data_IF_695607616594
#
_entry.id   IF_695607616594
#
_cell.length_a   1.000
_cell.length_b   1.000
_cell.length_c   1.000
_cell.angle_alpha   90.00
_cell.angle_beta   90.00
_cell.angle_gamma   90.00
#
_symmetry.space_group_name_H-M   'P 1'
#
loop_
_entity.id
_entity.type
_entity.pdbx_description
1 polymer ?
#
# COMPACT_ATOMS: atom_id res chain seq x y z
N UNK A 1 69.33 -74.28 -20.38
CA UNK A 1 68.17 -73.57 -20.52
C UNK A 1 67.50 -73.63 -19.37
N UNK A 2 67.33 -72.49 -18.82
CA UNK A 2 66.78 -71.89 -17.49
C UNK A 2 65.94 -71.45 -17.85
N UNK A 3 64.55 -71.85 -17.19
CA UNK A 3 63.18 -70.95 -17.09
C UNK A 3 63.32 -69.89 -16.45
N UNK A 4 61.87 -69.04 -17.30
CA UNK A 4 62.02 -67.78 -16.33
C UNK A 4 61.46 -67.96 -14.72
N UNK A 5 61.59 -67.14 -13.82
CA UNK A 5 61.11 -66.92 -12.53
C UNK A 5 60.14 -65.97 -12.73
N UNK A 6 59.18 -66.46 -11.98
CA UNK A 6 57.99 -66.18 -12.12
C UNK A 6 58.28 -64.52 -11.21
N UNK A 7 58.13 -63.53 -11.57
CA UNK A 7 58.12 -62.17 -11.33
C UNK A 7 56.99 -61.72 -11.27
N UNK A 8 56.90 -61.41 -9.85
CA UNK A 8 55.76 -61.07 -8.51
C UNK A 8 55.39 -59.59 -9.23
N UNK A 9 54.30 -59.32 -9.73
CA UNK A 9 54.22 -57.92 -10.22
C UNK A 9 53.32 -57.66 -9.40
N UNK A 10 53.92 -57.12 -7.68
CA UNK A 10 53.13 -56.46 -7.25
C UNK A 10 52.42 -55.30 -7.88
N UNK A 11 51.14 -55.28 -8.46
CA UNK A 11 50.08 -54.32 -8.81
C UNK A 11 50.33 -53.55 -7.57
N UNK A 12 51.42 -52.56 -7.15
CA UNK A 12 50.91 -51.29 -6.33
C UNK A 12 49.91 -50.56 -7.08
N UNK A 13 48.24 -51.10 -6.49
CA UNK A 13 47.49 -49.77 -6.63
C UNK A 13 47.88 -49.20 -5.87
N UNK A 14 48.68 -47.69 -6.40
CA UNK A 14 48.54 -46.30 -5.82
C UNK A 14 47.43 -46.13 -5.65
N UNK A 15 46.29 -45.96 -4.83
CA UNK A 15 45.35 -45.35 -4.50
C UNK A 15 45.84 -43.92 -4.33
N UNK A 16 45.92 -43.04 -5.07
CA UNK A 16 45.76 -41.82 -5.95
C UNK A 16 44.34 -41.40 -5.31
N UNK A 17 44.06 -41.15 -3.83
CA UNK A 17 43.15 -40.72 -3.36
C UNK A 17 43.28 -38.98 -4.40
N UNK A 18 43.07 -38.63 -5.42
CA UNK A 18 42.77 -37.40 -5.84
C UNK A 18 41.21 -37.01 -4.74
N UNK A 19 41.86 -36.27 -3.57
CA UNK A 19 41.09 -35.66 -2.91
C UNK A 19 39.85 -34.98 -3.58
N UNK A 20 38.99 -35.20 -4.46
CA UNK A 20 37.87 -34.29 -4.94
C UNK A 20 37.52 -33.86 -3.77
N UNK A 21 38.10 -32.17 -3.71
CA UNK A 21 37.48 -31.32 -2.46
C UNK A 21 35.94 -31.35 -3.56
N UNK A 22 34.81 -31.99 -2.53
CA UNK A 22 33.70 -31.15 -2.92
C UNK A 22 34.13 -29.86 -3.10
N UNK A 23 34.34 -29.16 -3.78
CA UNK A 23 33.65 -27.62 -3.64
C UNK A 23 32.44 -28.17 -3.34
N UNK A 24 30.98 -28.40 -2.59
CA UNK A 24 30.18 -28.06 -2.45
C UNK A 24 30.33 -26.53 -2.76
N UNK A 25 30.11 -26.58 -4.11
CA UNK A 25 29.62 -24.50 -4.58
C UNK A 25 28.10 -24.53 -3.99
N UNK A 26 28.10 -24.21 -2.90
CA UNK A 26 27.17 -23.28 -2.40
C UNK A 26 26.97 -22.63 -3.28
N UNK A 27 25.86 -23.37 -3.89
CA UNK A 27 24.81 -22.22 -5.22
C UNK A 27 24.46 -21.52 -4.34
N UNK A 28 24.72 -20.22 -4.52
CA UNK A 28 24.62 -18.92 -3.79
C UNK A 28 23.25 -18.41 -4.74
N UNK A 29 21.55 -19.39 -3.86
CA UNK A 29 20.48 -18.96 -4.38
C UNK A 29 20.67 -17.62 -4.80
N UNK A 30 20.47 -16.96 -5.74
CA UNK A 30 19.96 -15.87 -6.15
C UNK A 30 19.00 -15.37 -5.35
N UNK A 31 19.87 -14.24 -4.43
CA UNK A 31 18.72 -13.32 -3.48
C UNK A 31 17.75 -12.85 -3.90
N UNK A 32 16.82 -14.22 -3.73
CA UNK A 32 15.39 -13.60 -4.24
C UNK A 32 15.32 -12.86 -3.27
N UNK A 33 14.11 -11.42 -3.51
CA UNK A 33 14.29 -10.58 -2.63
C UNK A 33 13.61 -11.10 -1.53
N UNK A 34 13.50 -11.29 -0.41
CA UNK A 34 12.76 -12.04 0.77
C UNK A 34 11.34 -11.24 0.87
N UNK A 35 9.99 -12.49 0.26
CA UNK A 35 8.68 -11.56 0.21
C UNK A 35 8.19 -11.31 1.32
N UNK A 36 8.05 -9.71 0.50
CA UNK A 36 7.42 -9.04 1.81
C UNK A 36 7.58 -7.26 1.95
N UNK A 37 7.31 -6.11 2.41
CA UNK A 37 7.98 -4.89 2.41
C UNK A 37 9.15 -5.10 2.86
N UNK A 38 9.74 -4.70 2.04
CA UNK A 38 11.75 -5.17 2.45
C UNK A 38 12.08 -3.21 2.32
N UNK A 39 11.73 -2.51 1.43
CA UNK A 39 11.98 -1.07 1.03
C UNK A 39 10.67 -0.75 1.05
N UNK A 40 11.00 0.99 1.37
CA UNK A 40 9.74 2.48 1.70
C UNK A 40 10.78 3.01 1.10
N UNK A 41 10.39 3.86 0.27
CA UNK A 41 11.09 5.23 -0.13
C UNK A 41 10.21 6.38 0.93
N UNK A 42 10.27 7.17 1.36
CA UNK A 42 9.11 8.16 1.69
C UNK A 42 9.99 9.40 1.10
N UNK A 43 9.16 10.58 0.71
CA UNK A 43 9.14 11.16 -0.11
C UNK A 43 8.81 12.77 0.73
N UNK A 44 9.57 13.45 1.51
CA UNK A 44 9.28 15.04 1.56
C UNK A 44 9.08 15.45 0.60
N UNK A 45 8.11 16.14 0.76
CA UNK A 45 7.56 17.13 -0.58
C UNK A 45 8.42 18.18 -0.83
N UNK A 46 8.30 19.17 -1.44
CA UNK A 46 9.18 20.70 -1.97
C UNK A 46 10.46 20.72 -1.45
N UNK A 47 10.80 21.42 -1.17
CA UNK A 47 12.71 21.75 -0.86
C UNK A 47 12.95 22.47 -1.59
N UNK A 48 14.25 23.06 -1.06
CA UNK A 48 14.97 24.35 -1.76
C UNK A 48 14.91 25.03 -1.82
N UNK A 49 14.41 25.41 -3.64
CA UNK A 49 14.00 26.78 -4.12
C UNK A 49 12.34 26.71 -4.16
N UNK A 50 11.80 25.52 -3.67
CA UNK A 50 10.54 25.30 -3.67
C UNK A 50 9.52 25.35 -2.22
N UNK A 51 9.41 26.52 -1.24
CA UNK A 51 9.26 26.25 -0.18
C UNK A 51 7.76 25.40 -0.03
N UNK A 52 7.18 24.90 -0.75
CA UNK A 52 5.51 24.68 -0.76
C UNK A 52 4.61 25.39 -0.25
N UNK A 53 3.30 24.89 0.75
CA UNK A 53 2.61 26.20 1.22
C UNK A 53 3.41 26.78 2.10
N UNK A 54 3.35 28.47 2.72
CA UNK A 54 3.58 29.09 3.30
C UNK A 54 3.35 29.20 4.97
N UNK A 55 4.15 29.02 5.42
CA UNK A 55 4.34 29.23 7.01
C UNK A 55 4.53 30.57 7.36
N UNK A 56 3.78 30.56 9.25
CA UNK A 56 4.22 32.01 9.67
C UNK A 56 5.70 32.63 9.12
N UNK A 57 6.14 31.75 9.30
CA UNK A 57 7.70 31.82 9.26
C UNK A 57 8.34 31.33 8.33
N UNK A 58 9.73 31.55 7.96
CA UNK A 58 10.86 30.94 6.60
C UNK A 58 11.22 29.64 6.96
N UNK A 59 11.04 29.05 8.51
CA UNK A 59 11.37 28.43 8.89
C UNK A 59 9.95 27.18 9.29
N UNK A 60 9.14 27.20 9.38
CA UNK A 60 8.19 26.72 9.25
C UNK A 60 7.03 26.73 8.06
N UNK A 61 7.43 26.80 6.57
CA UNK A 61 7.12 26.65 5.42
C UNK A 61 7.15 24.90 5.64
N UNK A 62 6.06 24.59 4.72
CA UNK A 62 5.90 23.33 4.84
C UNK A 62 6.96 21.95 4.31
N UNK A 63 8.14 22.34 3.38
CA UNK A 63 9.08 22.02 3.05
C UNK A 63 9.75 21.62 3.90
N UNK A 64 9.89 22.32 5.47
CA UNK A 64 10.52 22.00 6.24
C UNK A 64 9.79 21.12 7.15
N UNK A 65 8.66 21.47 7.60
CA UNK A 65 7.25 19.89 8.27
C UNK A 65 7.83 18.82 7.53
N UNK A 66 7.62 18.95 6.84
CA UNK A 66 7.01 17.14 6.36
C UNK A 66 8.18 16.80 6.04
N UNK A 67 9.75 17.51 5.64
CA UNK A 67 10.98 17.31 6.07
C UNK A 67 10.91 16.45 7.62
N UNK A 68 10.95 17.06 8.77
CA UNK A 68 10.74 16.75 9.96
C UNK A 68 9.95 15.94 10.06
N UNK A 69 8.61 15.58 10.14
CA UNK A 69 7.72 14.67 9.79
C UNK A 69 8.51 13.11 9.38
N UNK A 70 8.95 13.75 7.97
CA UNK A 70 9.81 12.17 7.19
C UNK A 70 10.64 11.35 7.96
N UNK A 71 11.41 12.11 8.61
CA UNK A 71 12.85 11.55 9.52
C UNK A 71 12.10 11.07 10.21
N UNK A 72 11.51 11.50 11.55
CA UNK A 72 10.91 11.24 12.64
C UNK A 72 10.09 9.59 11.95
N UNK A 73 9.40 9.39 10.58
CA UNK A 73 8.81 8.48 10.34
C UNK A 73 9.83 7.48 9.94
N UNK A 74 10.56 7.65 9.54
CA UNK A 74 11.66 7.00 8.93
C UNK A 74 12.75 6.50 9.95
N UNK A 75 12.86 7.59 10.79
CA UNK A 75 13.71 6.74 11.98
C UNK A 75 13.17 5.37 13.00
N UNK A 76 11.42 5.66 13.07
CA UNK A 76 10.75 4.79 14.02
C UNK A 76 10.72 3.60 13.53
N UNK A 77 10.39 3.57 11.66
CA UNK A 77 10.60 1.92 10.90
C UNK A 77 11.73 1.14 10.90
N UNK A 78 13.14 2.35 10.92
CA UNK A 78 14.57 1.69 11.17
C UNK A 78 14.29 1.00 12.59
N UNK A 79 14.07 1.79 13.45
CA UNK A 79 14.45 0.93 14.85
C UNK A 79 13.49 -0.22 14.89
N UNK A 80 11.91 0.11 14.35
CA UNK A 80 11.21 -1.60 14.43
C UNK A 80 11.71 -2.62 13.70
N UNK A 81 11.90 -1.79 12.42
CA UNK A 81 12.27 -3.21 11.29
C UNK A 81 13.63 -3.04 10.99
N UNK A 82 14.63 -3.27 11.55
CA UNK A 82 16.24 -3.11 10.68
C UNK A 82 16.51 -3.72 9.68
N UNK A 83 15.64 -5.04 9.44
CA UNK A 83 15.91 -5.19 7.58
C UNK A 83 15.04 -4.53 6.70
N UNK A 84 14.25 -3.62 7.12
CA UNK A 84 12.94 -2.73 6.18
C UNK A 84 14.33 -1.57 5.86
N UNK A 85 14.59 -1.55 4.51
CA UNK A 85 15.10 -0.56 4.30
C UNK A 85 14.90 1.48 3.82
N UNK A 86 14.86 2.19 4.22
CA UNK A 86 14.60 3.42 4.61
C UNK A 86 14.87 4.17 3.68
N UNK A 87 14.68 4.71 2.83
CA UNK A 87 14.93 5.22 1.66
C UNK A 87 14.57 6.55 1.44
N UNK A 88 15.31 8.09 2.01
CA UNK A 88 14.39 9.60 1.33
C UNK A 88 14.49 10.15 -0.05
N UNK A 89 13.75 10.84 -0.60
CA UNK A 89 13.73 11.37 -2.31
C UNK A 89 15.03 12.71 -1.44
N UNK A 90 14.56 13.14 -0.51
CA UNK A 90 15.89 14.20 0.08
C UNK A 90 15.54 14.11 1.76
N UNK A 91 16.82 14.46 2.35
CA UNK A 91 17.28 14.02 3.94
C UNK A 91 17.43 15.57 4.05
N UNK A 92 17.68 16.53 3.11
CA UNK A 92 17.94 17.98 3.43
C UNK A 92 17.08 18.97 2.79
N UNK A 93 17.35 20.23 2.90
CA UNK A 93 16.88 21.47 2.71
C UNK A 93 17.12 21.42 1.27
N UNK A 94 16.43 20.72 0.24
CA UNK A 94 17.41 20.51 -1.10
C UNK A 94 16.05 20.18 -1.92
N UNK A 95 15.81 20.76 -3.60
CA UNK A 95 15.51 20.79 -4.66
C UNK A 95 15.14 19.32 -4.86
N UNK A 96 14.17 18.70 -4.93
CA UNK A 96 13.83 17.46 -6.35
C UNK A 96 12.83 17.56 -7.04
N UNK A 97 13.09 17.33 -8.79
CA UNK A 97 11.93 17.17 -9.86
C UNK A 97 11.12 16.14 -9.23
N UNK A 98 10.13 15.93 -9.63
CA UNK A 98 8.86 14.86 -9.24
C UNK A 98 9.19 13.80 -10.52
N UNK A 99 10.08 13.94 -11.18
CA UNK A 99 10.18 12.81 -11.64
C UNK A 99 11.28 11.91 -11.44
N UNK A 100 12.37 12.34 -10.51
CA UNK A 100 14.00 12.50 -9.88
C UNK A 100 13.21 11.87 -8.40
N UNK A 101 11.49 12.51 -8.50
CA UNK A 101 11.31 11.53 -6.79
C UNK A 101 10.89 9.96 -7.10
N UNK A 102 10.22 10.18 -7.78
CA UNK A 102 9.53 9.02 -8.69
C UNK A 102 10.71 7.83 -8.93
N UNK A 103 11.99 8.57 -9.97
CA UNK A 103 12.96 7.53 -9.88
C UNK A 103 13.89 7.18 -9.31
N UNK A 104 14.06 7.43 -7.49
CA UNK A 104 14.61 7.15 -6.65
C UNK A 104 14.09 5.51 -6.06
N UNK A 105 12.39 5.95 -5.92
CA UNK A 105 11.69 5.02 -5.54
C UNK A 105 11.93 3.17 -6.55
N UNK A 106 11.74 3.77 -8.14
CA UNK A 106 11.67 3.37 -8.94
C UNK A 106 13.36 2.06 -8.60
N UNK A 107 14.77 3.00 -9.05
CA UNK A 107 15.80 2.54 -9.32
C UNK A 107 16.30 1.92 -7.51
N UNK A 108 15.48 1.93 -5.92
CA UNK A 108 15.92 0.73 -5.56
C UNK A 108 14.68 -0.25 -5.31
N UNK A 109 13.83 -0.73 -6.31
CA UNK A 109 12.74 -1.53 -6.12
C UNK A 109 12.40 -1.12 -4.91
N UNK A 110 11.28 0.11 -4.69
CA UNK A 110 10.80 0.19 -3.40
C UNK A 110 9.25 -0.83 -3.06
N UNK A 111 9.19 -1.31 -2.25
CA UNK A 111 7.82 -1.47 -2.28
C UNK A 111 6.27 -1.01 -1.90
N UNK A 112 6.59 0.33 -1.10
CA UNK A 112 5.85 1.36 -0.90
C UNK A 112 6.56 2.74 -1.23
N UNK A 113 5.86 3.78 -1.52
CA UNK A 113 6.07 5.12 -1.71
C UNK A 113 5.67 5.88 -0.58
N UNK A 114 5.82 6.86 -0.14
CA UNK A 114 5.00 7.57 0.61
C UNK A 114 5.44 9.08 0.67
N UNK A 115 4.54 9.60 0.50
CA UNK A 115 4.68 11.25 -0.32
C UNK A 115 4.27 12.26 0.76
N UNK A 116 4.91 13.14 1.38
CA UNK A 116 4.28 13.76 2.23
C UNK A 116 4.26 15.03 2.37
N UNK A 117 3.22 15.73 2.26
CA UNK A 117 2.45 17.55 2.01
C UNK A 117 1.80 17.53 3.19
N UNK A 118 1.21 18.98 3.09
CA UNK A 118 0.72 19.83 4.12
C UNK A 118 -0.29 20.80 3.11
N UNK A 119 -1.75 20.45 3.76
CA UNK A 119 -2.67 21.13 2.99
C UNK A 119 -2.74 22.91 3.02
N UNK A 120 -3.55 23.56 1.63
CA UNK A 120 -3.33 24.96 2.23
C UNK A 120 -4.53 25.44 1.52
N UNK A 121 -5.27 26.51 1.72
CA UNK A 121 -5.89 27.16 1.54
C UNK A 121 -6.45 28.41 1.34
N UNK A 122 -6.81 29.47 0.94
CA UNK A 122 -7.07 30.89 0.77
C UNK A 122 -8.18 30.97 2.33
N UNK A 123 -9.27 29.93 2.40
CA UNK A 123 -9.65 29.80 3.82
C UNK A 123 -9.22 29.43 4.71
N UNK A 124 -9.12 30.48 5.57
CA UNK A 124 -8.71 30.06 7.27
C UNK A 124 -9.57 29.01 7.64
N UNK A 125 -10.27 29.17 7.51
CA UNK A 125 -11.25 27.71 8.19
C UNK A 125 -11.62 26.10 7.31
N UNK A 126 -10.55 26.25 6.33
CA UNK A 126 -10.54 24.61 5.54
C UNK A 126 -9.55 23.79 6.84
N UNK A 127 -9.45 22.57 6.93
CA UNK A 127 -8.80 22.06 7.81
C UNK A 127 -9.55 20.31 7.41
N UNK A 128 -8.38 19.27 8.57
CA UNK A 128 -8.06 18.13 7.76
C UNK A 128 -7.73 17.40 6.98
N UNK A 129 -7.17 16.46 7.18
CA UNK A 129 -5.81 15.77 6.60
C UNK A 129 -6.79 14.79 5.55
N UNK A 130 -5.84 14.44 4.36
CA UNK A 130 -6.39 13.49 3.07
C UNK A 130 -5.50 12.66 2.90
N UNK A 131 -5.62 11.46 2.41
CA UNK A 131 -4.38 10.35 1.65
C UNK A 131 -5.25 10.50 0.13
N UNK A 132 -4.20 10.19 -0.76
CA UNK A 132 -4.23 10.42 -2.49
C UNK A 132 -3.78 9.29 -3.09
N UNK A 133 -4.43 8.54 -3.56
CA UNK A 133 -3.70 7.65 -4.33
C UNK A 133 -3.66 8.02 -6.21
N UNK A 134 -2.83 7.38 -6.47
CA UNK A 134 -2.99 7.11 -8.27
C UNK A 134 -4.46 6.78 -8.61
N UNK A 135 -5.37 7.56 -9.55
CA UNK A 135 -6.90 7.17 -9.79
C UNK A 135 -7.67 8.41 -10.71
N UNK A 136 -8.23 8.32 -11.45
CA UNK A 136 -9.51 9.26 -11.64
C UNK A 136 -10.76 8.64 -10.80
N UNK A 137 -11.68 9.37 -10.44
CA UNK A 137 -12.71 9.28 -9.77
C UNK A 137 -13.57 9.04 -11.13
N UNK A 138 -14.51 8.42 -10.79
CA UNK A 138 -15.61 8.24 -12.11
C UNK A 138 -17.23 8.39 -11.26
N UNK A 139 -17.29 9.52 -10.63
CA UNK A 139 -18.65 9.77 -9.83
C UNK A 139 -19.25 11.13 -10.74
N UNK A 140 -19.25 10.83 -11.81
CA UNK A 140 -20.09 11.92 -13.21
C UNK A 140 -21.28 11.78 -12.60
N UNK A 141 -21.98 11.95 -11.20
CA UNK A 141 -23.42 12.10 -11.00
C UNK A 141 -23.61 13.09 -9.68
N UNK A 142 -22.12 13.79 -9.37
CA UNK A 142 -23.03 14.54 -8.48
C UNK A 142 -22.01 15.52 -9.34
N UNK A 143 -23.47 16.66 -9.43
CA UNK A 143 -23.88 17.81 -9.72
C UNK A 143 -22.46 18.76 -8.67
N UNK A 144 -22.11 18.29 -7.94
CA UNK A 144 -21.06 19.35 -7.23
C UNK A 144 -19.44 19.68 -8.26
N UNK A 145 -19.36 20.47 -9.25
CA UNK A 145 -18.70 21.33 -9.78
C UNK A 145 -17.44 21.40 -8.49
N UNK A 146 -18.09 22.35 -7.58
CA UNK A 146 -17.25 22.80 -6.64
C UNK A 146 -16.17 21.23 -5.94
N UNK A 147 -16.71 20.29 -5.84
CA UNK A 147 -15.64 19.08 -5.21
C UNK A 147 -14.50 18.32 -6.51
N UNK A 148 -14.81 18.47 -7.96
CA UNK A 148 -13.79 17.92 -8.86
C UNK A 148 -12.78 19.34 -9.06
N UNK A 149 -13.14 20.46 -8.67
CA UNK A 149 -12.38 21.80 -9.07
C UNK A 149 -11.09 22.13 -7.37
N UNK A 150 -11.94 21.39 -6.26
CA UNK A 150 -11.08 21.30 -4.90
C UNK A 150 -9.85 20.11 -5.23
N UNK A 151 -9.93 18.97 -5.81
CA UNK A 151 -9.05 18.36 -5.82
C UNK A 151 -8.59 18.54 -6.63
N UNK A 152 -9.30 18.72 -8.14
CA UNK A 152 -7.76 19.39 -9.23
C UNK A 152 -7.29 20.20 -8.75
N UNK A 153 -7.43 21.02 -7.87
CA UNK A 153 -6.47 22.26 -7.51
C UNK A 153 -5.57 21.88 -6.41
N UNK A 154 -5.62 20.51 -5.55
CA UNK A 154 -4.52 20.24 -5.09
C UNK A 154 -3.64 19.13 -5.91
N UNK A 155 -3.85 18.47 -6.75
CA UNK A 155 -3.01 17.88 -7.74
C UNK A 155 -2.76 18.98 -8.38
N UNK A 156 -3.02 19.67 -9.08
CA UNK A 156 -2.70 20.77 -9.76
C UNK A 156 -1.30 21.62 -9.47
N UNK A 157 -1.56 22.08 -8.10
CA UNK A 157 -0.91 22.87 -6.75
C UNK A 157 0.32 21.88 -6.71
N UNK A 158 0.35 20.70 -6.61
CA UNK A 158 1.47 19.84 -6.35
C UNK A 158 2.29 19.87 -7.64
N UNK A 159 1.04 19.84 -8.74
CA UNK A 159 2.12 19.55 -10.14
C UNK A 159 3.10 20.60 -10.71
N UNK A 160 2.40 21.87 -9.94
CA UNK A 160 3.47 23.43 -10.88
C UNK A 160 4.28 23.32 -11.18
N UNK A 161 4.72 22.31 -9.82
CA UNK A 161 6.08 22.44 -9.79
C UNK A 161 6.91 21.77 -10.67
N UNK A 162 6.51 21.14 -11.51
CA UNK A 162 7.31 20.77 -12.65
C UNK A 162 7.90 21.82 -13.68
N UNK A 163 7.20 23.00 -13.46
CA UNK A 163 8.13 23.69 -14.56
C UNK A 163 9.58 24.71 -13.67
N UNK A 164 9.84 24.45 -12.99
CA UNK A 164 10.83 24.45 -11.56
C UNK A 164 11.52 23.39 -12.19
N UNK A 165 11.53 22.17 -12.82
CA UNK A 165 12.48 21.35 -12.65
C UNK A 165 13.48 21.86 -14.54
N UNK A 166 14.91 21.57 -14.02
CA UNK A 166 15.23 21.64 -15.20
C UNK A 166 15.10 20.63 -16.85
N UNK A 167 14.89 21.15 -17.92
CA UNK A 167 14.13 20.32 -19.15
C UNK A 167 13.11 19.63 -18.67
N UNK A 168 12.45 20.14 -18.15
CA UNK A 168 10.66 19.72 -17.53
C UNK A 168 10.35 19.67 -19.20
N UNK A 169 9.94 20.15 -19.98
CA UNK A 169 9.82 20.39 -21.47
C UNK A 169 10.29 18.91 -22.34
N UNK A 170 11.08 18.03 -21.83
CA UNK A 170 11.52 17.18 -22.01
C UNK A 170 11.17 16.03 -21.62
N UNK A 171 11.65 16.19 -20.07
CA UNK A 171 11.18 15.25 -19.53
C UNK A 171 9.79 14.15 -19.32
N UNK A 172 8.39 15.18 -19.68
CA UNK A 172 7.63 15.10 -19.56
C UNK A 172 6.35 15.27 -21.24
N UNK A 173 7.13 14.93 -22.14
CA UNK A 173 6.46 15.24 -23.61
C UNK A 173 5.64 14.16 -23.65
N UNK A 174 5.82 12.74 -22.89
CA UNK A 174 5.00 11.91 -23.26
C UNK A 174 3.83 11.92 -22.68
N UNK A 175 3.95 12.58 -21.36
CA UNK A 175 2.73 13.15 -20.59
C UNK A 175 1.46 13.93 -21.13
N UNK A 176 0.78 13.52 -22.28
CA UNK A 176 -0.37 14.02 -22.43
C UNK A 176 -2.04 13.61 -21.52
N UNK A 177 -2.56 13.62 -20.63
CA UNK A 177 -3.13 13.02 -19.91
C UNK A 177 -4.70 13.06 -20.27
N UNK A 178 -4.83 13.54 -21.85
CA UNK A 178 -5.74 13.96 -22.51
C UNK A 178 -5.70 13.03 -23.79
N UNK A 179 -4.66 12.01 -23.96
CA UNK A 179 -4.71 11.08 -25.14
C UNK A 179 -5.19 9.57 -24.42
N UNK A 180 -5.75 8.91 -25.16
CA UNK A 180 -6.14 8.05 -25.10
C UNK A 180 -5.32 6.40 -24.87
N UNK A 181 -3.98 6.96 -25.44
CA UNK A 181 -2.81 6.01 -25.43
C UNK A 181 -2.16 5.91 -23.91
N UNK A 182 -2.37 7.47 -23.36
CA UNK A 182 -1.74 7.81 -21.92
C UNK A 182 -2.62 7.46 -20.96
N UNK A 183 -3.88 7.37 -21.05
CA UNK A 183 -4.99 6.77 -20.19
C UNK A 183 -4.71 4.99 -20.03
N UNK A 184 -4.68 4.76 -20.94
CA UNK A 184 -4.24 2.86 -21.54
C UNK A 184 -3.20 2.44 -20.48
N UNK A 185 -2.14 3.38 -20.64
CA UNK A 185 -0.75 3.18 -19.47
C UNK A 185 -0.86 3.47 -18.40
N UNK A 186 -1.94 4.28 -18.13
CA UNK A 186 -1.92 4.56 -16.39
C UNK A 186 -3.15 3.77 -15.98
N UNK A 187 -4.14 3.10 -16.81
CA UNK A 187 -5.08 2.68 -16.21
C UNK A 187 -4.75 0.95 -16.04
N UNK A 188 -3.32 0.73 -16.87
CA UNK A 188 -3.19 -0.65 -16.39
C UNK A 188 -2.08 -0.49 -15.17
N UNK A 189 -1.07 0.40 -14.93
CA UNK A 189 -0.41 0.84 -14.20
C UNK A 189 -0.82 0.79 -12.53
N UNK A 190 -2.23 2.03 -12.68
CA UNK A 190 -2.99 2.25 -11.57
C UNK A 190 -3.67 1.17 -11.33
N UNK A 191 -3.89 -0.54 -11.99
CA UNK A 191 -4.76 -1.25 -11.56
C UNK A 191 -3.89 -2.29 -10.76
N UNK A 192 -2.46 -2.16 -11.28
CA UNK A 192 -1.38 -3.42 -10.84
C UNK A 192 -1.12 -3.16 -9.31
N UNK A 193 -1.53 -1.69 -8.51
CA UNK A 193 -1.33 -0.98 -7.57
C UNK A 193 -1.72 -0.60 -6.76
N UNK A 194 -3.45 -0.50 -7.28
CA UNK A 194 -4.45 0.25 -6.53
C UNK A 194 -4.79 -0.43 -5.21
N UNK A 195 -5.37 -1.57 -5.21
CA UNK A 195 -5.50 -2.22 -3.81
C UNK A 195 -4.66 -2.09 -3.11
N UNK A 196 -3.25 -2.09 -3.33
CA UNK A 196 -1.82 -2.03 -2.34
C UNK A 196 -1.91 -0.49 -1.65
N UNK A 197 -2.27 0.37 -2.71
CA UNK A 197 -2.20 1.47 -2.32
C UNK A 197 -3.08 1.96 -1.52
N UNK A 198 -4.36 1.50 -1.95
CA UNK A 198 -5.76 1.68 -1.35
C UNK A 198 -5.72 1.01 0.50
N UNK A 199 -4.70 0.05 0.68
CA UNK A 199 -5.29 -0.49 1.69
C UNK A 199 -4.14 0.31 3.07
N UNK A 200 -3.07 0.85 2.37
CA UNK A 200 -2.22 1.72 2.82
C UNK A 200 -2.95 3.19 3.11
N UNK A 201 -3.55 3.44 2.38
CA UNK A 201 -4.58 4.63 2.89
C UNK A 201 -5.71 4.57 3.33
N UNK A 202 -5.86 3.39 3.63
CA UNK A 202 -7.10 3.21 5.36
C UNK A 202 -6.52 2.89 6.27
N UNK A 203 -4.90 2.24 6.20
CA UNK A 203 -4.39 2.67 8.06
C UNK A 203 -3.87 3.77 8.30
N UNK A 204 -3.70 4.81 6.88
CA UNK A 204 -3.60 6.22 7.65
C UNK A 204 -4.41 7.06 8.04
N UNK A 205 -6.07 6.68 7.45
CA UNK A 205 -7.47 7.21 8.15
C UNK A 205 -7.01 6.44 9.06
N UNK A 206 -7.04 5.69 9.54
CA UNK A 206 -7.82 4.65 10.58
C UNK A 206 -6.50 5.44 11.97
N UNK A 207 -5.37 5.41 11.54
CA UNK A 207 -4.18 6.15 12.45
C UNK A 207 -4.21 7.13 12.67
N UNK A 208 -3.56 8.05 11.59
CA UNK A 208 -3.61 9.73 11.73
C UNK A 208 -4.67 10.22 11.53
N UNK A 209 -6.06 9.77 11.12
CA UNK A 209 -6.66 11.11 10.93
C UNK A 209 -7.63 10.99 12.09
N UNK A 210 -7.34 10.88 13.32
CA UNK A 210 -8.15 11.03 15.31
C UNK A 210 -7.82 12.06 15.47
N UNK A 211 -8.23 13.17 16.50
CA UNK A 211 -7.81 14.36 17.34
C UNK A 211 -6.83 14.21 17.74
N UNK A 212 -5.52 15.45 17.94
CA UNK A 212 -6.05 16.85 17.29
C UNK A 212 -6.93 16.98 15.57
N UNK A 213 -6.33 15.88 15.04
CA UNK A 213 -5.91 15.88 13.36
C UNK A 213 -7.41 15.24 13.17
N UNK A 214 -8.01 15.92 12.05
CA UNK A 214 -9.33 14.84 12.05
C UNK A 214 -9.40 14.80 10.24
N UNK A 215 -10.00 13.53 9.88
CA UNK A 215 -10.56 13.33 8.30
C UNK A 215 -11.46 14.85 7.36
N UNK A 216 -10.84 14.54 6.37
CA UNK A 216 -11.67 15.93 5.24
C UNK A 216 -13.08 14.60 4.73
N UNK A 217 -13.75 15.61 4.73
CA UNK A 217 -15.13 14.80 4.26
C UNK A 217 -15.01 13.68 2.99
N UNK A 218 -13.66 13.73 2.21
CA UNK A 218 -13.34 12.46 1.52
C UNK A 218 -11.82 12.02 2.07
N UNK A 219 -11.74 11.36 2.83
CA UNK A 219 -10.64 10.91 3.91
C UNK A 219 -9.15 10.49 2.71
N UNK A 220 -9.67 9.33 1.59
CA UNK A 220 -8.85 9.09 1.08
C UNK A 220 -9.70 9.30 -0.64
N UNK A 221 -8.97 9.76 -1.66
CA UNK A 221 -9.73 10.60 -2.93
C UNK A 221 -8.33 10.10 -3.84
N UNK A 222 -8.63 10.04 -5.06
CA UNK A 222 -7.70 9.23 -6.30
C UNK A 222 -7.87 10.73 -7.21
N UNK A 223 -6.52 10.78 -7.60
CA UNK A 223 -6.29 11.99 -8.37
C UNK A 223 -4.97 11.62 -9.10
N UNK A 224 -4.40 12.80 -10.14
CA UNK A 224 -3.52 12.13 -10.97
C UNK A 224 -2.23 13.47 -10.62
N UNK A 225 -1.28 13.11 -9.34
CA UNK A 225 -0.44 13.44 -8.90
C UNK A 225 0.80 13.05 -9.69
N UNK A 226 1.57 13.64 -10.65
CA UNK A 226 2.45 13.27 -10.67
C UNK A 226 3.94 12.55 -10.61
N UNK A 227 3.94 12.66 -9.18
CA UNK A 227 5.02 12.05 -8.58
C UNK A 227 4.69 10.20 -8.52
N UNK A 228 3.23 10.24 -8.50
CA UNK A 228 2.39 9.36 -8.01
C UNK A 228 2.08 8.46 -9.40
N UNK A 229 2.49 8.82 -10.69
CA UNK A 229 2.07 8.85 -11.96
C UNK A 229 3.02 8.02 -12.24
N UNK A 230 4.50 8.33 -12.09
CA UNK A 230 5.39 7.89 -12.25
C UNK A 230 5.89 6.63 -11.43
N UNK A 231 5.38 6.73 -10.13
CA UNK A 231 5.85 5.32 -9.38
C UNK A 231 5.47 4.07 -9.55
N UNK A 232 6.53 2.80 -9.68
CA UNK A 232 5.70 1.81 -9.66
C UNK A 232 6.03 0.77 -9.31
N UNK A 233 5.19 1.22 -7.93
CA UNK A 233 4.88 0.51 -6.88
C UNK A 233 3.63 0.91 -6.23
N UNK A 234 3.32 0.19 -4.92
CA UNK A 234 2.07 1.06 -3.95
C UNK A 234 2.54 2.12 -4.04
N UNK A 235 1.81 3.25 -3.75
CA UNK A 235 1.68 5.09 -3.36
C UNK A 235 0.40 5.60 -2.73
N UNK A 236 0.98 6.25 -1.89
CA UNK A 236 0.37 7.82 -1.82
C UNK A 236 0.79 8.64 -1.64
N UNK A 237 0.28 9.82 -1.44
CA UNK A 237 0.54 11.33 -1.24
C UNK A 237 -0.33 11.83 -0.02
N UNK A 238 0.06 12.01 0.85
CA UNK A 238 -0.65 12.37 1.95
C UNK A 238 -0.86 14.02 2.31
N UNK A 239 -1.70 14.45 2.48
CA UNK A 239 -1.74 15.63 2.88
C UNK A 239 -2.47 16.04 4.51
N UNK A 240 -0.90 16.24 5.52
CA UNK A 240 -1.09 15.93 6.83
C UNK A 240 -2.57 16.92 7.51
N UNK A 241 -2.45 18.26 7.16
CA UNK A 241 -3.62 19.14 7.31
C UNK A 241 -3.55 20.34 6.72
N UNK A 242 -3.93 21.42 7.26
CA UNK A 242 -3.98 22.64 6.43
C UNK A 242 -3.05 23.17 6.91
N UNK A 243 -2.20 24.14 6.56
CA UNK A 243 -0.97 25.25 7.11
C UNK A 243 -1.06 26.41 6.80
N UNK A 244 -2.00 26.62 6.46
CA UNK A 244 -2.99 27.57 6.36
C UNK A 244 -4.12 28.01 7.44
N UNK A 245 -4.36 26.79 8.04
CA UNK A 245 -5.49 27.11 9.09
C UNK A 245 -4.89 27.11 11.03
N UNK A 246 -4.83 27.98 11.54
CA UNK A 246 -3.93 28.77 12.53
C UNK A 246 -3.84 26.98 13.49
N UNK A 247 -4.78 26.82 14.18
CA UNK A 247 -5.04 25.55 14.98
C UNK A 247 -4.09 24.84 14.62
N UNK A 248 -4.29 23.98 13.23
CA UNK A 248 -3.72 22.65 12.65
C UNK A 248 -2.57 23.08 11.84
N UNK A 249 -2.05 24.62 12.01
CA UNK A 249 -0.56 24.98 11.75
C UNK A 249 0.54 25.01 12.81
N UNK A 250 -0.32 25.38 14.50
CA UNK A 250 0.33 25.31 15.64
C UNK A 250 0.49 23.69 15.80
N UNK A 251 -0.62 22.74 15.59
CA UNK A 251 0.20 21.41 15.79
C UNK A 251 1.16 20.57 14.47
N UNK A 252 1.27 21.26 12.97
CA UNK A 252 2.17 21.14 11.88
C UNK A 252 3.18 21.64 12.67
N UNK A 253 3.65 22.43 12.99
CA UNK A 253 4.98 23.63 13.41
C UNK A 253 5.53 22.88 14.69
N UNK A 254 4.55 22.07 15.35
CA UNK A 254 5.14 22.14 17.09
C UNK A 254 5.93 20.66 17.07
N UNK A 255 7.07 20.68 17.87
CA UNK A 255 7.85 19.65 17.83
C UNK A 255 7.21 18.20 18.11
N UNK A 256 5.86 18.32 19.22
CA UNK A 256 5.25 17.36 19.65
C UNK A 256 4.14 16.92 18.87
N UNK A 257 4.06 18.02 17.97
CA UNK A 257 2.59 17.68 17.31
C UNK A 257 3.47 16.63 15.89
N UNK A 258 4.71 16.99 15.37
CA UNK A 258 5.82 16.01 14.38
C UNK A 258 5.77 14.75 14.51
N UNK A 259 6.40 14.48 16.22
CA UNK A 259 6.58 13.34 16.70
C UNK A 259 5.39 12.42 17.00
N UNK A 260 4.05 13.39 17.25
CA UNK A 260 2.81 12.64 17.12
C UNK A 260 2.22 12.35 16.13
N UNK A 261 2.11 12.84 15.18
CA UNK A 261 2.00 12.67 13.36
C UNK A 261 3.10 11.40 12.77
N UNK A 262 4.34 11.32 13.08
CA UNK A 262 5.01 10.32 12.77
C UNK A 262 4.69 9.31 13.57
N UNK A 263 4.72 9.58 14.71
CA UNK A 263 3.99 8.01 15.70
C UNK A 263 2.71 7.47 15.17
N UNK A 264 1.70 8.18 14.61
CA UNK A 264 0.41 7.47 14.09
C UNK A 264 0.77 7.04 12.95
N UNK A 265 1.85 8.00 11.31
CA UNK A 265 1.98 7.29 10.31
C UNK A 265 3.03 5.81 10.62
N UNK A 266 3.78 5.73 11.73
CA UNK A 266 4.62 4.59 12.10
C UNK A 266 3.38 3.50 12.60
N UNK A 267 2.49 3.68 12.85
CA UNK A 267 1.19 2.71 13.40
C UNK A 267 0.46 2.24 12.04
N UNK A 268 0.18 2.97 11.10
CA UNK A 268 -0.49 2.78 10.12
C UNK A 268 0.46 2.11 9.34
N UNK A 269 1.97 2.34 8.99
CA UNK A 269 3.01 1.79 8.36
C UNK A 269 2.94 0.16 8.80
N UNK A 270 3.10 -0.15 10.32
CA UNK A 270 2.95 -1.47 11.23
C UNK A 270 1.83 -2.17 10.23
N UNK A 271 0.86 -1.41 10.89
CA UNK A 271 -0.10 -2.27 10.35
C UNK A 271 -0.36 -2.98 8.69
N UNK A 272 -0.18 -1.69 7.97
CA UNK A 272 -0.08 -2.05 6.70
C UNK A 272 0.82 -3.31 6.05
N UNK A 273 2.60 -3.28 6.83
CA UNK A 273 3.45 -4.31 6.42
C UNK A 273 2.74 -5.49 7.25
N UNK A 274 2.14 -5.58 8.13
CA UNK A 274 1.60 -6.75 8.77
C UNK A 274 0.33 -7.65 7.52
N UNK A 275 0.11 -6.58 7.44
CA UNK A 275 -0.59 -7.32 6.41
C UNK A 275 -0.48 -7.38 4.66
N UNK A 276 0.53 -6.89 4.24
CA UNK A 276 1.33 -7.01 3.16
C UNK A 276 2.17 -8.12 3.27
N UNK A 277 3.13 -8.34 4.00
CA UNK A 277 3.36 -9.29 4.34
C UNK A 277 2.48 -10.53 4.31
N UNK A 278 1.78 -10.63 4.76
CA UNK A 278 0.74 -11.68 4.94
C UNK A 278 0.31 -12.25 3.44
N UNK A 279 -0.28 -11.19 2.97
CA UNK A 279 -1.05 -11.33 1.43
C UNK A 279 0.21 -11.85 0.55
N UNK A 280 1.02 -11.71 0.80
CA UNK A 280 2.11 -12.31 -0.73
C UNK A 280 2.72 -13.77 0.00
N UNK A 281 3.15 -14.12 1.61
CA UNK A 281 3.20 -15.24 1.77
C UNK A 281 2.21 -15.99 1.95
N UNK A 282 0.80 -15.96 1.80
CA UNK A 282 -0.30 -16.74 0.97
C UNK A 282 -0.26 -16.95 -0.17
N UNK A 283 0.44 -16.06 -1.01
CA UNK A 283 0.69 -16.22 -2.68
C UNK A 283 1.59 -17.43 -3.02
N UNK A 284 2.36 -17.61 -2.19
CA UNK A 284 3.76 -18.54 -2.20
C UNK A 284 3.63 -19.95 -1.65
N UNK A 285 2.55 -19.98 -0.89
CA UNK A 285 2.55 -21.60 -0.63
C UNK A 285 2.15 -22.07 -1.75
N UNK A 286 3.68 -23.04 -2.40
CA UNK A 286 2.78 -24.28 -3.63
C UNK A 286 1.60 -24.78 -3.63
N UNK A 287 1.07 -24.36 -4.84
CA UNK A 287 -0.28 -24.91 -5.15
C UNK A 287 -0.01 -26.65 -4.70
N UNK A 288 -0.56 -27.10 -3.71
CA UNK A 288 -0.48 -28.59 -3.29
C UNK A 288 -0.66 -29.06 -4.55
N UNK A 289 -0.40 -30.15 -5.58
CA UNK A 289 -0.75 -31.32 -6.52
C UNK A 289 -2.22 -31.62 -6.35
N UNK A 290 -3.31 -31.05 -7.26
CA UNK A 290 -3.80 -32.01 -6.60
C UNK A 290 -4.11 -33.38 -6.69
N UNK A 291 -3.70 -33.72 -5.58
CA UNK A 291 -4.04 -35.07 -4.82
C UNK A 291 -5.51 -35.37 -5.40
N UNK A 292 -6.63 -35.93 -5.91
CA UNK A 292 -7.91 -35.82 -6.20
C UNK A 292 -8.03 -36.60 -4.82
N UNK A 293 -9.38 -36.07 -3.99
CA UNK A 293 -9.67 -37.09 -2.87
C UNK A 293 -10.84 -37.92 -3.55
N UNK A 294 -10.78 -38.91 -2.87
CA UNK A 294 -11.36 -39.87 -2.75
C UNK A 294 -12.67 -39.16 -2.11
N UNK A 295 -13.76 -39.47 -2.40
CA UNK A 295 -14.82 -39.18 -1.52
C UNK A 295 -15.37 -40.31 0.09
N UNK A 296 -15.02 -39.43 0.93
CA UNK A 296 -15.88 -40.03 2.32
C UNK A 296 -16.80 -39.02 3.04
N UNK A 297 -17.68 -39.53 3.26
CA UNK A 297 -19.06 -39.11 3.63
C UNK A 297 -19.05 -38.37 4.73
N UNK A 298 -19.92 -37.38 5.13
CA UNK A 298 -19.61 -36.07 6.27
C UNK A 298 -19.52 -36.77 7.25
N UNK A 299 -18.63 -36.69 8.27
CA UNK A 299 -19.03 -37.08 9.92
C UNK A 299 -19.49 -35.51 10.03
N UNK A 300 -20.40 -35.32 10.48
CA UNK A 300 -21.18 -34.36 11.42
C UNK A 300 -19.90 -33.93 12.41
N UNK A 301 -19.13 -32.12 12.39
CA UNK A 301 -18.34 -32.21 13.41
C UNK A 301 -19.11 -30.78 14.11
N UNK A 302 -19.31 -31.22 15.50
CA UNK A 302 -19.89 -30.17 16.39
C UNK A 302 -19.18 -28.80 15.80
N UNK A 303 -19.93 -27.39 15.55
CA UNK A 303 -19.60 -26.50 14.91
C UNK A 303 -19.16 -25.40 16.10
N UNK A 304 -17.41 -25.09 16.38
CA UNK A 304 -16.83 -24.00 17.39
C UNK A 304 -17.27 -23.00 16.62
N UNK A 305 -18.12 -22.07 17.38
CA UNK A 305 -18.36 -20.53 17.02
C UNK A 305 -16.96 -20.11 16.60
N UNK A 306 -16.55 -19.84 15.70
CA UNK A 306 -15.56 -18.95 15.03
C UNK A 306 -15.40 -17.68 16.06
N UNK A 307 -14.57 -17.21 16.17
CA UNK A 307 -14.64 -16.00 16.76
C UNK A 307 -13.84 -14.82 15.81
N UNK A 308 -13.48 -15.02 14.63
CA UNK A 308 -12.70 -14.54 13.59
C UNK A 308 -12.77 -15.36 12.26
N UNK A 309 -13.22 -14.82 11.23
CA UNK A 309 -13.41 -16.02 10.11
C UNK A 309 -13.90 -14.41 8.89
N UNK A 310 -13.92 -14.84 7.32
CA UNK A 310 -13.72 -14.24 6.38
C UNK A 310 -15.22 -14.78 6.14
N UNK A 311 -16.27 -13.39 5.07
CA UNK A 311 -17.05 -14.00 4.98
C UNK A 311 -17.55 -12.68 3.72
N UNK A 312 -18.08 -13.17 2.88
CA UNK A 312 -18.58 -12.95 1.69
C UNK A 312 -19.97 -12.03 1.97
N UNK A 313 -19.26 -9.91 1.90
CA UNK A 313 -20.32 -9.11 2.17
C UNK A 313 -21.28 -8.49 0.64
N UNK A 314 -22.66 -9.19 0.81
CA UNK A 314 -23.24 -8.84 -0.43
C UNK A 314 -23.98 -7.30 -0.86
N UNK A 315 -24.32 -7.15 0.39
CA UNK A 315 -25.06 -5.71 0.40
C UNK A 315 -24.49 -4.81 2.03
N UNK A 316 -24.93 -3.38 1.94
CA UNK A 316 -25.16 -3.08 3.57
C UNK A 316 -26.44 -2.05 3.19
N UNK A 317 -27.13 -2.24 4.05
CA UNK A 317 -28.82 -1.20 4.32
C UNK A 317 -29.01 -1.03 5.84
N UNK A 318 -29.81 -0.05 5.71
CA UNK A 318 -29.86 0.72 7.02
C UNK A 318 -31.05 -0.01 7.55
N UNK A 319 -32.14 -0.81 6.97
CA UNK A 319 -33.44 -1.40 7.58
C UNK A 319 -32.98 -3.21 7.27
N UNK A 320 -32.92 -3.69 8.59
CA UNK A 320 -32.91 -5.13 8.80
C UNK A 320 -33.84 -5.86 7.53
N UNK A 321 -33.36 -6.36 6.90
CA UNK A 321 -34.39 -7.17 6.40
C UNK A 321 -34.56 -8.82 6.73
N UNK A 322 -35.50 -9.78 6.17
CA UNK A 322 -35.33 -10.84 6.50
C UNK A 322 -34.51 -11.81 5.70
N UNK A 323 -34.26 -13.18 6.54
CA UNK A 323 -34.12 -14.39 5.51
C UNK A 323 -33.96 -14.67 3.99
N UNK A 324 -35.58 -14.78 3.76
CA UNK A 324 -36.02 -14.83 2.55
C UNK A 324 -36.52 -13.75 2.04
N UNK A 325 -36.18 -12.42 2.05
CA UNK A 325 -35.94 -11.25 1.24
C UNK A 325 -35.37 -11.14 -0.08
N UNK A 326 -36.19 -11.21 -1.01
CA UNK A 326 -35.88 -10.85 -2.76
C UNK A 326 -34.48 -10.55 -3.26
N UNK A 327 -34.19 -9.49 -2.48
CA UNK A 327 -32.94 -8.96 -2.78
C UNK A 327 -32.08 -9.70 -2.80
N UNK A 328 -31.78 -11.17 -1.55
CA UNK A 328 -30.73 -11.88 -1.55
C UNK A 328 -30.60 -12.81 -2.77
N UNK A 329 -31.47 -12.54 -3.96
CA UNK A 329 -31.59 -13.31 -5.34
C UNK A 329 -31.28 -15.21 -4.78
N UNK A 330 -31.78 -15.46 -4.32
CA UNK A 330 -31.74 -16.58 -3.14
C UNK A 330 -30.66 -16.88 -2.53
N UNK A 331 -29.74 -16.25 -2.65
CA UNK A 331 -28.64 -16.62 -1.17
C UNK A 331 -28.79 -16.78 0.22
N UNK A 332 -28.43 -17.57 0.87
CA UNK A 332 -28.65 -17.45 2.22
C UNK A 332 -28.01 -16.21 3.02
N UNK A 333 -28.19 -15.48 2.90
CA UNK A 333 -27.45 -14.13 3.81
C UNK A 333 -27.49 -13.70 4.63
N UNK A 334 -26.77 -13.52 6.01
CA UNK A 334 -26.87 -13.25 7.37
C UNK A 334 -26.76 -11.76 7.53
N UNK A 335 -27.35 -11.09 8.26
CA UNK A 335 -26.88 -9.97 9.04
C UNK A 335 -25.79 -9.60 9.76
N UNK A 336 -24.77 -8.83 9.70
CA UNK A 336 -23.79 -8.76 10.51
C UNK A 336 -23.93 -6.87 10.43
N UNK A 337 -24.00 -6.68 11.69
CA UNK A 337 -23.67 -5.09 11.92
C UNK A 337 -22.58 -4.35 12.84
N UNK A 338 -22.00 -4.21 12.61
CA UNK A 338 -20.32 -3.49 13.93
C UNK A 338 -21.03 -2.97 14.80
N UNK A 339 -20.18 -2.69 16.07
CA UNK A 339 -20.38 -1.83 17.10
C UNK A 339 -20.56 -0.22 16.36
N UNK A 340 -21.72 0.34 17.10
CA UNK A 340 -21.65 2.00 16.32
C UNK A 340 -21.87 2.14 14.80
N UNK A 341 -22.30 1.11 13.88
CA UNK A 341 -22.61 1.35 12.66
C UNK A 341 -24.37 1.63 11.99
N UNK A 342 -24.37 2.34 11.79
CA UNK A 342 -26.03 2.74 10.97
C UNK A 342 -26.70 2.08 10.08
N UNK A 343 -25.28 0.94 9.94
CA UNK A 343 -26.64 0.13 8.67
C UNK A 343 -26.22 -1.56 9.04
N UNK A 344 -26.65 -2.63 8.47
CA UNK A 344 -26.58 -4.00 8.39
C UNK A 344 -25.84 -4.26 6.78
N UNK A 345 -24.50 -5.02 7.40
CA UNK A 345 -24.12 -5.56 6.60
C UNK A 345 -24.85 -7.07 6.43
N UNK A 346 -24.82 -7.34 4.99
CA UNK A 346 -25.15 -8.97 5.00
C UNK A 346 -24.21 -9.93 4.15
N UNK A 347 -23.63 -10.99 4.80
CA UNK A 347 -22.58 -11.42 4.70
C UNK A 347 -23.37 -13.40 3.82
N UNK A 348 -21.90 -13.75 3.42
CA UNK A 348 -22.53 -15.15 3.10
C UNK A 348 -21.46 -16.14 3.55
N UNK A 349 -22.04 -17.36 4.00
CA UNK A 349 -20.62 -18.03 4.34
C UNK A 349 -19.66 -17.12 5.61
N UNK A 350 -19.05 -17.99 6.48
CA UNK A 350 -18.35 -18.07 7.49
C UNK A 350 -16.96 -19.12 7.15
N UNK A 351 -15.87 -17.86 6.57
CA UNK A 351 -14.69 -18.65 6.25
C UNK A 351 -13.42 -19.22 7.29
N UNK A 352 -12.67 -19.86 7.46
CA UNK A 352 -11.40 -19.68 8.18
C UNK A 352 -10.28 -19.06 7.37
N UNK A 353 -10.52 -19.12 6.03
CA UNK A 353 -9.74 -18.61 5.24
C UNK A 353 -10.05 -17.30 3.87
N UNK A 354 -9.28 -16.61 3.70
CA UNK A 354 -9.50 -15.84 2.39
C UNK A 354 -10.05 -16.28 1.31
N UNK A 355 -9.05 -17.66 0.93
CA UNK A 355 -9.28 -18.52 -0.21
C UNK A 355 -10.83 -19.83 -0.28
N UNK A 356 -11.55 -19.35 0.90
CA UNK A 356 -12.55 -20.61 0.95
C UNK A 356 -13.56 -19.10 0.40
N UNK A 357 -13.13 -18.21 1.10
CA UNK A 357 -13.85 -16.73 0.91
C UNK A 357 -13.88 -16.51 -0.57
N UNK A 358 -12.90 -16.57 -1.48
CA UNK A 358 -12.72 -16.13 -2.65
C UNK A 358 -13.34 -17.01 -3.91
N UNK A 359 -13.15 -18.19 -3.21
CA UNK A 359 -13.94 -19.58 -3.78
C UNK A 359 -15.37 -18.99 -4.18
N UNK A 360 -16.15 -18.52 -2.99
CA UNK A 360 -17.63 -18.25 -2.92
C UNK A 360 -17.80 -17.02 -3.17
N UNK A 361 -17.06 -16.28 -3.28
CA UNK A 361 -17.34 -14.54 -4.33
C UNK A 361 -17.31 -14.72 -5.24
N UNK A 362 -16.27 -15.86 -6.05
CA UNK A 362 -16.57 -15.95 -7.97
C UNK A 362 -17.86 -16.29 -7.84
N UNK A 363 -18.75 -17.64 -7.56
CA UNK A 363 -20.06 -17.90 -7.42
C UNK A 363 -21.02 -17.08 -7.03
N UNK A 364 -20.75 -16.09 -6.02
CA UNK A 364 -21.56 -15.05 -6.02
C UNK A 364 -21.82 -13.85 -7.18
N UNK A 365 -20.76 -13.30 -7.17
CA UNK A 365 -20.56 -12.42 -8.30
C UNK A 365 -21.04 -12.24 -9.45
N UNK A 366 -21.68 -13.45 -9.68
CA UNK A 366 -22.91 -13.75 -11.01
C UNK A 366 -23.77 -12.89 -10.17
N UNK A 367 -24.31 -13.12 -9.55
CA UNK A 367 -25.59 -12.54 -9.27
C UNK A 367 -25.50 -10.73 -8.05
N UNK A 368 -24.06 -10.36 -7.40
CA UNK A 368 -24.27 -9.66 -6.55
C UNK A 368 -22.84 -9.09 -7.15
N UNK A 369 -22.76 -8.23 -8.58
CA UNK A 369 -21.38 -7.49 -8.88
C UNK A 369 -20.26 -7.11 -7.64
N UNK A 370 -20.96 -6.53 -6.90
CA UNK A 370 -20.56 -5.19 -5.93
C UNK A 370 -20.27 -6.07 -4.60
N UNK A 371 -20.13 -7.33 -4.19
CA UNK A 371 -19.86 -8.44 -3.67
C UNK A 371 -17.95 -8.37 -3.24
N UNK A 372 -17.76 -8.75 -1.87
CA UNK A 372 -16.43 -8.14 -1.87
C UNK A 372 -16.46 -9.41 -0.33
N UNK A 373 -15.29 -9.65 -0.11
CA UNK A 373 -14.85 -10.39 1.06
C UNK A 373 -14.58 -9.20 2.08
N UNK A 374 -14.97 -9.70 3.45
CA UNK A 374 -14.52 -8.79 4.45
C UNK A 374 -14.13 -9.99 5.74
N UNK A 375 -13.13 -9.31 6.70
CA UNK A 375 -13.11 -10.12 7.76
C UNK A 375 -13.94 -9.94 9.17
N UNK A 376 -14.23 -10.37 9.80
CA UNK A 376 -14.99 -10.17 11.06
C UNK A 376 -13.87 -10.44 12.08
N UNK A 377 -13.80 -9.80 12.84
CA UNK A 377 -13.07 -10.24 14.13
C UNK A 377 -14.25 -9.99 15.31
N UNK A 378 -14.93 -11.02 16.21
CA UNK A 378 -16.18 -10.82 17.17
C UNK A 378 -15.55 -10.38 18.56
N UNK A 379 -13.69 -9.97 18.61
CA UNK A 379 -13.82 -9.60 20.30
C UNK A 379 -14.29 -8.37 20.49
#
# INVERSE_FOLDING_TARGET
MPTPSKLNIVVMIALAVMGFSIHTASAQQPSGKELGLNTVVIDPGHGGKDPGALGQNSSSHEKHIVLAVSKLLGDKIKEAYPAVKVIYTRSTDKFIGLHDRAMVARNNNADLFISIHCNSSSSKSALGSSVHILGQRSDRKSNTTDYFERNMSVAQRENEVIVMEEGYETKYTHFDPNTPEAYIGYALQWKAHYESSLLFAAEVVDNLMVKPLQARKIAIDQDIFQVLVEANMPAVLLELAFISNPTEYGYLSSQSGQEEIAERLFQAFKSYKIKYDMSLNLETSPAVAADTPQVQEPVEKEVEELTSFYAVQVMSVAKLLKSDDPQFKGLKAEPYRPEGATTYKYIVGKFNTREQANAELKKIKAKFTQAFIIYIDKK
#
